data_IF_318409097056
#
_entry.id   IF_318409097056
#
_cell.length_a   1.000
_cell.length_b   1.000
_cell.length_c   1.000
_cell.angle_alpha   90.00
_cell.angle_beta   90.00
_cell.angle_gamma   90.00
#
_symmetry.space_group_name_H-M   'P 1'
#
loop_
_entity.id
_entity.type
_entity.pdbx_description
1 polymer ?
#
# COMPACT_ATOMS: atom_id res chain seq x y z
N UNK A 1 -16.62 7.79 -8.58
CA UNK A 1 -14.80 6.89 -8.09
C UNK A 1 -14.12 8.12 -8.04
N UNK A 2 -13.17 8.01 -6.64
CA UNK A 2 -11.87 8.83 -6.48
C UNK A 2 -11.19 9.18 -8.01
N UNK A 3 -10.76 10.02 -8.17
CA UNK A 3 -9.92 10.78 -9.42
C UNK A 3 -8.20 11.08 -8.96
N UNK A 4 -7.62 10.55 -9.34
CA UNK A 4 -5.91 10.94 -8.62
C UNK A 4 -5.53 11.59 -10.40
N UNK A 5 -5.17 12.75 -10.55
CA UNK A 5 -4.73 13.19 -11.61
C UNK A 5 -3.20 14.18 -11.46
N UNK A 6 -2.59 14.40 -12.28
CA UNK A 6 -1.11 15.09 -12.84
C UNK A 6 -1.82 16.51 -12.96
N UNK A 7 -1.81 17.81 -12.08
CA UNK A 7 -2.10 18.63 -12.04
C UNK A 7 -0.71 19.53 -12.66
N UNK A 8 -0.44 20.97 -13.17
CA UNK A 8 0.55 21.71 -13.29
C UNK A 8 1.80 21.56 -12.34
N UNK A 9 1.58 21.80 -11.13
CA UNK A 9 2.17 22.15 -10.29
C UNK A 9 2.25 20.94 -8.85
N UNK A 10 0.78 20.13 -8.55
CA UNK A 10 0.67 19.17 -7.59
C UNK A 10 -0.25 17.87 -8.10
N UNK A 11 -0.32 17.27 -7.29
CA UNK A 11 -1.01 16.30 -7.63
C UNK A 11 -2.53 16.11 -6.96
N UNK A 12 -3.71 15.67 -8.07
CA UNK A 12 -5.07 16.03 -7.65
C UNK A 12 -5.83 15.35 -6.91
N UNK A 13 -6.46 14.51 -5.91
CA UNK A 13 -7.16 13.89 -5.63
C UNK A 13 -8.96 14.71 -5.15
N UNK A 14 -9.55 14.36 -6.30
CA UNK A 14 -10.64 14.76 -6.69
C UNK A 14 -10.79 16.31 -6.70
N UNK A 15 -10.01 16.27 -7.88
CA UNK A 15 -9.91 17.87 -8.08
C UNK A 15 -9.12 18.69 -6.93
N UNK A 16 -8.89 18.42 -6.22
CA UNK A 16 -8.28 19.06 -5.42
C UNK A 16 -6.73 19.10 -4.80
N UNK A 17 -5.67 19.96 -5.00
CA UNK A 17 -4.17 19.66 -4.44
C UNK A 17 -4.37 18.60 -3.06
N UNK A 18 -3.35 18.05 -3.59
CA UNK A 18 -3.17 17.00 -2.42
C UNK A 18 -1.21 16.75 -2.47
N UNK A 19 -0.52 17.36 -1.35
CA UNK A 19 1.12 16.75 -1.08
C UNK A 19 0.90 15.13 -0.85
N UNK A 20 1.62 14.24 -1.63
CA UNK A 20 1.78 13.13 -0.69
C UNK A 20 3.08 12.65 -0.27
N UNK A 21 2.69 12.23 1.22
CA UNK A 21 3.43 12.18 2.09
C UNK A 21 3.70 9.92 2.36
N UNK A 22 4.18 10.06 1.59
CA UNK A 22 4.36 8.36 1.65
C UNK A 22 5.61 7.61 2.49
N UNK A 23 5.20 6.51 3.14
CA UNK A 23 6.48 5.80 3.70
C UNK A 23 6.30 4.63 2.91
N UNK A 24 7.32 3.72 3.02
CA UNK A 24 7.26 2.16 2.53
C UNK A 24 6.85 1.15 3.33
N UNK A 25 5.98 0.77 3.17
CA UNK A 25 6.05 -1.03 3.58
C UNK A 25 5.49 -2.13 2.93
N UNK A 26 6.77 -2.68 2.63
CA UNK A 26 6.40 -3.67 2.20
C UNK A 26 6.18 -4.98 2.82
N UNK A 27 5.08 -5.43 2.49
CA UNK A 27 4.28 -6.59 3.10
C UNK A 27 4.69 -7.70 3.33
N UNK A 28 5.66 -8.47 2.66
CA UNK A 28 6.09 -9.44 2.92
C UNK A 28 6.93 -9.82 3.71
N UNK A 29 7.48 -8.82 4.12
CA UNK A 29 8.70 -8.50 5.39
C UNK A 29 8.26 -8.03 6.19
N UNK A 30 6.59 -7.81 6.57
CA UNK A 30 6.49 -8.03 7.74
C UNK A 30 5.24 -8.74 7.97
N UNK A 31 5.40 -9.18 9.57
CA UNK A 31 4.43 -10.20 9.65
C UNK A 31 3.00 -9.75 9.47
N UNK A 32 2.45 -10.89 9.11
CA UNK A 32 0.53 -10.05 8.57
C UNK A 32 -0.46 -9.67 9.78
N UNK A 33 -0.01 -10.43 11.12
CA UNK A 33 -0.40 -9.78 12.15
C UNK A 33 -0.50 -8.19 12.46
N UNK A 34 0.71 -8.02 11.76
CA UNK A 34 1.31 -6.85 12.49
C UNK A 34 1.21 -5.63 11.49
N UNK A 35 0.39 -6.04 10.10
CA UNK A 35 -0.04 -4.76 9.21
C UNK A 35 -0.67 -3.99 9.79
N UNK A 36 -1.83 -3.90 10.24
CA UNK A 36 -2.47 -2.70 10.46
C UNK A 36 -2.09 -1.97 11.56
N UNK A 37 -1.26 -2.41 12.64
CA UNK A 37 -0.23 -1.71 13.41
C UNK A 37 0.78 -0.85 12.97
N UNK A 38 1.43 -0.89 12.00
CA UNK A 38 2.19 -0.41 10.96
C UNK A 38 2.04 0.67 10.16
N UNK A 39 0.40 0.30 9.24
CA UNK A 39 -0.02 0.92 8.83
C UNK A 39 -0.74 2.11 9.91
N UNK A 40 -1.31 1.72 10.89
CA UNK A 40 -1.36 2.63 12.24
C UNK A 40 -0.92 3.83 12.67
N UNK A 41 0.58 3.42 12.65
CA UNK A 41 1.79 4.08 12.76
C UNK A 41 1.99 4.69 12.23
N UNK A 42 2.57 4.75 11.08
CA UNK A 42 2.22 5.26 9.74
C UNK A 42 1.53 6.51 9.65
N UNK A 43 0.46 5.98 9.80
CA UNK A 43 -0.85 7.60 9.72
C UNK A 43 -0.57 8.62 10.85
N UNK A 44 -0.46 7.79 11.93
CA UNK A 44 0.10 8.64 13.38
C UNK A 44 1.70 9.33 13.09
N UNK A 45 1.91 8.95 12.42
CA UNK A 45 3.62 9.48 11.60
C UNK A 45 3.16 10.90 10.71
N UNK A 46 1.96 11.10 10.51
CA UNK A 46 1.59 12.27 9.33
C UNK A 46 1.35 11.64 7.94
N UNK A 47 1.94 10.08 7.49
CA UNK A 47 1.72 9.56 6.15
C UNK A 47 0.07 9.77 5.58
N UNK A 48 0.59 9.74 4.46
CA UNK A 48 -1.56 9.93 3.78
C UNK A 48 -1.36 8.93 2.83
N UNK A 49 0.32 8.40 2.71
CA UNK A 49 0.17 7.42 1.34
C UNK A 49 1.43 5.96 1.83
N UNK A 50 0.65 4.87 1.26
CA UNK A 50 2.03 3.73 1.75
C UNK A 50 2.23 3.64 0.34
N UNK A 51 3.58 3.01 0.34
CA UNK A 51 4.42 2.66 -0.54
C UNK A 51 4.83 1.20 -0.67
N UNK A 52 4.38 0.24 -1.64
CA UNK A 52 4.98 -1.19 -1.36
C UNK A 52 5.27 -1.72 -2.98
N UNK A 53 6.55 -2.48 -3.11
CA UNK A 53 6.61 -3.08 -4.09
C UNK A 53 5.79 -4.30 -4.34
N UNK A 54 5.27 -5.18 -5.57
CA UNK A 54 4.96 -6.27 -5.68
C UNK A 54 6.22 -7.64 -5.98
N UNK A 55 6.57 -8.59 -4.55
CA UNK A 55 7.86 -9.05 -4.82
C UNK A 55 7.38 -10.31 -5.94
N UNK A 56 7.28 -10.35 -7.28
CA UNK A 56 7.05 -10.99 -8.30
C UNK A 56 8.32 -12.78 -7.95
N UNK A 57 9.14 -12.89 -7.49
CA UNK A 57 9.53 -13.79 -7.22
C UNK A 57 9.23 -14.61 -6.06
N UNK A 58 8.53 -14.00 -5.06
CA UNK A 58 8.02 -14.46 -4.15
C UNK A 58 6.58 -14.99 -4.11
N UNK A 59 6.24 -14.05 -4.94
CA UNK A 59 4.71 -14.43 -5.90
C UNK A 59 4.54 -15.77 -6.46
N UNK A 60 5.93 -16.03 -7.19
CA UNK A 60 5.62 -16.83 -9.08
C UNK A 60 7.37 -17.42 -8.50
N UNK A 61 7.50 -18.26 -7.19
CA UNK A 61 8.77 -18.74 -7.38
C UNK A 61 9.30 -19.82 -8.59
N UNK A 62 8.46 -20.51 -9.03
CA UNK A 62 8.46 -21.60 -10.24
C UNK A 62 7.53 -21.20 -11.43
N UNK A 63 7.59 -21.33 -12.33
CA UNK A 63 6.52 -21.61 -13.35
C UNK A 63 5.19 -22.09 -13.16
N UNK A 64 4.09 -21.29 -13.28
CA UNK A 64 3.33 -21.53 -13.58
C UNK A 64 1.87 -22.19 -11.92
N UNK A 65 3.00 -21.43 -10.43
CA UNK A 65 2.76 -21.32 -9.32
C UNK A 65 2.52 -19.90 -9.00
N UNK A 66 1.27 -19.31 -8.42
CA UNK A 66 0.95 -18.28 -8.23
C UNK A 66 0.59 -17.67 -6.94
N UNK A 67 1.40 -17.58 -5.75
CA UNK A 67 0.61 -17.73 -4.27
C UNK A 67 0.41 -16.16 -3.78
N UNK A 68 -0.82 -16.27 -3.49
CA UNK A 68 -1.43 -15.13 -2.24
C UNK A 68 -1.99 -14.99 -1.38
N UNK A 69 -1.62 -16.29 -0.89
CA UNK A 69 -1.89 -16.58 0.88
C UNK A 69 -1.01 -15.92 1.78
N UNK A 70 -0.96 -16.18 3.21
CA UNK A 70 -0.26 -15.71 4.28
C UNK A 70 0.32 -14.59 3.89
N UNK A 71 1.61 -14.02 4.14
CA UNK A 71 2.13 -13.26 4.15
C UNK A 71 2.63 -12.37 2.53
N UNK A 72 2.08 -13.21 1.75
CA UNK A 72 1.69 -12.88 0.22
C UNK A 72 0.70 -12.62 -0.45
N UNK A 73 -0.69 -12.21 0.76
CA UNK A 73 -1.64 -11.94 0.64
C UNK A 73 -2.21 -10.45 0.60
N UNK A 74 -1.25 -10.11 -0.66
CA UNK A 74 -1.73 -8.49 -1.02
C UNK A 74 -2.74 -8.26 -1.26
N UNK A 75 -3.49 -8.72 -1.57
CA UNK A 75 -4.83 -8.22 -1.10
C UNK A 75 -5.68 -7.81 0.06
N UNK A 76 -5.62 -8.21 1.20
CA UNK A 76 -6.41 -8.80 2.14
C UNK A 76 -5.01 -6.67 3.03
N UNK A 77 -3.65 -6.91 2.47
CA UNK A 77 -2.62 -5.90 3.14
C UNK A 77 -3.35 -4.95 2.32
N UNK A 78 -3.88 -4.62 1.19
CA UNK A 78 -4.27 -3.14 0.74
C UNK A 78 -5.72 -3.10 0.41
N UNK A 79 -6.40 -4.08 1.63
CA UNK A 79 -7.67 -3.57 1.95
C UNK A 79 -7.70 -3.05 3.74
N UNK A 80 -6.27 -3.52 4.22
CA UNK A 80 -6.11 -2.76 5.57
C UNK A 80 -6.04 -1.46 5.16
N UNK A 81 -4.94 -0.86 4.19
CA UNK A 81 -4.54 0.22 4.12
C UNK A 81 -5.87 0.91 3.54
N UNK A 82 -6.74 0.79 2.89
CA UNK A 82 -7.79 1.49 2.04
C UNK A 82 -8.75 1.64 3.77
N UNK A 83 -8.66 0.70 4.46
CA UNK A 83 -9.61 0.43 5.70
C UNK A 83 -8.87 1.66 6.79
N UNK A 84 -8.10 2.09 6.59
CA UNK A 84 -7.28 3.07 7.58
C UNK A 84 -7.21 4.12 7.27
N UNK A 85 -7.77 4.34 5.57
CA UNK A 85 -8.21 5.55 4.82
C UNK A 85 -6.31 6.17 4.44
N UNK A 86 -5.88 5.26 4.04
CA UNK A 86 -4.24 5.62 3.54
C UNK A 86 -4.21 5.21 2.39
#
# INVERSE_FOLDING_TARGET
MPTFTIGDADFLLDGSPVRLLSGALHYPRIHPGQWRDRIVKARQLGLNTIETYVFWNEHSPEPDVFDTSGRLDLVRFLQLVADEGM
#
